data_IF_643660187518
#
_entry.id   IF_643660187518
#
_cell.length_a   1.000
_cell.length_b   1.000
_cell.length_c   1.000
_cell.angle_alpha   90.00
_cell.angle_beta   90.00
_cell.angle_gamma   90.00
#
_symmetry.space_group_name_H-M   'P 1'
#
loop_
_entity.id
_entity.type
_entity.pdbx_description
1 polymer ?
#
# COMPACT_ATOMS: atom_id res chain seq x y z
N UNK A 1 -19.11 11.75 -6.24
CA UNK A 1 -18.89 10.61 -5.92
C UNK A 1 -17.76 10.51 -4.73
N UNK A 2 -18.06 10.27 -3.59
CA UNK A 2 -17.21 10.37 -2.30
C UNK A 2 -16.41 8.95 -2.75
N UNK A 3 -15.23 9.23 -2.95
CA UNK A 3 -13.89 8.44 -3.27
C UNK A 3 -13.84 7.70 -2.13
N UNK A 4 -13.97 6.50 -2.12
CA UNK A 4 -13.81 5.57 -0.63
C UNK A 4 -12.26 5.56 -0.86
N UNK A 5 -11.63 5.85 0.61
CA UNK A 5 -9.91 5.36 0.89
C UNK A 5 -10.41 4.50 1.95
N UNK A 6 -8.79 3.82 2.21
CA UNK A 6 -8.96 3.06 3.61
C UNK A 6 -8.73 3.52 4.37
N UNK A 7 -7.29 4.76 4.32
CA UNK A 7 -6.79 5.45 4.87
C UNK A 7 -6.73 7.17 4.36
N UNK A 8 -6.51 7.86 5.61
CA UNK A 8 -6.60 8.96 5.12
C UNK A 8 -5.17 9.87 4.13
N UNK A 9 -4.86 10.38 3.57
CA UNK A 9 -3.94 10.94 2.86
C UNK A 9 -2.60 10.47 3.69
N UNK A 10 -2.35 11.43 4.56
CA UNK A 10 -1.43 11.27 5.25
C UNK A 10 -0.66 10.18 5.86
N UNK A 11 -1.54 9.26 6.19
CA UNK A 11 -0.94 8.21 6.41
C UNK A 11 -0.48 7.41 5.12
N UNK A 12 -1.15 7.53 4.31
CA UNK A 12 -0.55 7.31 2.67
C UNK A 12 1.03 7.54 2.61
N UNK A 13 1.46 9.22 3.15
CA UNK A 13 2.65 9.71 3.05
C UNK A 13 3.45 9.07 3.72
N UNK A 14 2.52 8.57 5.03
CA UNK A 14 3.92 8.45 6.28
C UNK A 14 4.06 6.65 5.73
N UNK A 15 2.93 6.20 4.63
CA UNK A 15 3.57 4.62 4.53
C UNK A 15 4.79 4.31 3.25
N UNK A 16 4.49 5.56 2.37
CA UNK A 16 5.54 6.18 1.35
C UNK A 16 6.87 6.57 1.89
N UNK A 17 7.04 7.16 2.68
CA UNK A 17 8.35 7.72 3.62
C UNK A 17 9.05 6.15 4.34
N UNK A 18 8.24 5.65 4.61
CA UNK A 18 8.51 4.54 5.54
C UNK A 18 8.78 3.07 4.61
N UNK A 19 8.66 3.24 3.42
CA UNK A 19 8.84 2.58 2.63
C UNK A 19 10.17 2.97 1.48
N UNK A 20 10.03 4.53 1.48
CA UNK A 20 11.46 4.62 0.69
C UNK A 20 12.77 4.44 1.69
N UNK A 21 12.35 4.93 3.01
CA UNK A 21 13.66 4.46 3.84
C UNK A 21 13.98 3.00 4.46
N UNK A 22 13.28 1.85 4.34
CA UNK A 22 13.60 0.61 4.00
C UNK A 22 13.70 0.18 2.15
N UNK A 23 14.10 1.17 1.21
CA UNK A 23 14.63 0.60 0.32
C UNK A 23 13.48 0.18 -0.65
N UNK A 24 12.71 -0.02 -0.40
CA UNK A 24 11.31 -0.83 -0.90
C UNK A 24 10.88 -0.21 -1.99
N UNK A 25 12.06 0.62 -2.81
CA UNK A 25 11.91 1.52 -4.20
C UNK A 25 12.68 0.55 -5.12
N UNK A 26 13.51 -0.14 -4.90
CA UNK A 26 13.97 -1.04 -5.95
C UNK A 26 13.29 -1.35 -7.41
N UNK A 27 13.32 -1.46 -8.34
CA UNK A 27 13.06 -2.01 -9.65
C UNK A 27 12.57 -3.44 -9.37
N UNK A 28 13.17 -4.54 -8.78
CA UNK A 28 13.21 -5.55 -8.36
C UNK A 28 12.18 -6.02 -7.37
N UNK A 29 12.54 -4.66 -6.61
CA UNK A 29 11.24 -4.70 -5.21
C UNK A 29 9.95 -4.24 -5.24
N UNK A 30 9.88 -3.40 -6.31
CA UNK A 30 8.87 -2.82 -6.66
C UNK A 30 7.87 -4.01 -7.08
N UNK A 31 8.59 -4.56 -8.37
CA UNK A 31 8.08 -5.78 -8.61
C UNK A 31 7.45 -7.63 -7.60
N UNK A 32 8.49 -7.32 -6.80
CA UNK A 32 7.80 -8.59 -6.03
C UNK A 32 6.79 -8.33 -4.74
N UNK A 33 6.70 -6.64 -4.53
CA UNK A 33 5.94 -6.14 -3.80
C UNK A 33 3.85 -6.56 -4.56
N UNK A 34 4.16 -6.02 -5.73
CA UNK A 34 2.78 -6.30 -6.86
C UNK A 34 2.58 -8.40 -6.91
N UNK A 35 3.68 -8.92 -6.71
CA UNK A 35 3.03 -10.39 -7.34
C UNK A 35 1.81 -10.77 -6.53
N UNK A 36 1.23 -11.41 -6.91
CA UNK A 36 -0.07 -11.97 -6.73
C UNK A 36 -1.14 -11.35 -6.52
N UNK A 37 -0.84 -9.65 -6.62
CA UNK A 37 -2.44 -8.83 -6.74
C UNK A 37 -2.61 -8.95 -8.00
N UNK A 38 -3.90 -8.77 -8.40
CA UNK A 38 -4.93 -8.89 -9.33
C UNK A 38 -4.09 -8.04 -10.37
N UNK A 39 -3.80 -8.89 -11.60
CA UNK A 39 -3.15 -7.48 -13.01
C UNK A 39 -3.89 -6.91 -13.66
N UNK A 40 -5.35 -6.50 -13.22
CA UNK A 40 -6.13 -5.70 -13.96
C UNK A 40 -5.97 -4.27 -12.59
N UNK A 41 -5.83 -4.91 -11.46
CA UNK A 41 -5.15 -3.59 -10.46
C UNK A 41 -3.83 -2.97 -10.80
N UNK A 42 -3.03 -3.58 -11.10
CA UNK A 42 -1.62 -3.50 -11.27
C UNK A 42 -1.52 -2.24 -12.61
N UNK A 43 -2.10 -2.98 -13.89
CA UNK A 43 -1.89 -2.67 -15.21
C UNK A 43 -2.07 -1.18 -15.30
N UNK A 44 -2.83 -0.17 -14.37
CA UNK A 44 -2.64 1.05 -14.44
C UNK A 44 -1.68 2.00 -14.16
N UNK A 45 -0.81 1.39 -13.16
CA UNK A 45 0.21 2.10 -12.46
C UNK A 45 1.42 2.45 -13.50
N UNK A 46 1.98 3.94 -12.98
CA UNK A 46 2.46 4.30 -14.28
C UNK A 46 3.92 3.69 -14.22
N UNK A 47 4.65 2.70 -15.49
CA UNK A 47 5.97 2.25 -15.29
C UNK A 47 6.38 3.38 -16.26
N UNK A 48 8.10 3.46 -15.58
CA UNK A 48 9.09 4.11 -16.13
C UNK A 48 9.14 5.43 -15.94
N UNK A 49 8.51 6.00 -14.06
CA UNK A 49 8.88 7.38 -13.73
C UNK A 49 9.71 7.16 -12.49
N UNK A 50 10.14 8.23 -11.89
CA UNK A 50 10.71 8.01 -10.72
C UNK A 50 10.43 6.97 -9.92
N UNK A 51 11.34 5.73 -9.15
CA UNK A 51 10.56 5.00 -8.70
C UNK A 51 9.47 5.25 -6.99
N UNK A 52 9.82 6.44 -6.52
CA UNK A 52 9.02 6.88 -5.36
C UNK A 52 8.00 7.74 -6.01
N UNK A 53 7.97 8.20 -7.39
CA UNK A 53 6.78 8.24 -7.72
C UNK A 53 5.68 7.49 -7.75
N UNK A 54 6.23 6.33 -8.54
CA UNK A 54 5.47 4.94 -9.21
C UNK A 54 4.73 3.85 -7.53
N UNK A 55 5.76 4.14 -6.67
CA UNK A 55 5.55 3.88 -5.24
C UNK A 55 4.17 4.64 -4.50
N UNK A 56 4.16 5.88 -4.60
CA UNK A 56 3.43 6.83 -4.42
C UNK A 56 1.95 6.54 -5.21
N UNK A 57 1.87 6.53 -5.97
CA UNK A 57 0.67 6.42 -6.96
C UNK A 57 -0.12 5.31 -6.66
N UNK A 58 0.77 4.30 -6.84
CA UNK A 58 0.59 2.53 -6.21
C UNK A 58 -0.18 2.36 -4.68
N UNK A 59 0.17 3.06 -3.59
CA UNK A 59 -0.54 3.23 -2.44
C UNK A 59 -1.65 4.16 -2.56
N UNK A 60 -1.98 5.52 -3.15
CA UNK A 60 -3.09 6.25 -3.39
C UNK A 60 -4.19 4.88 -4.40
N UNK A 61 -3.73 4.44 -4.93
CA UNK A 61 -4.24 3.76 -6.09
C UNK A 61 -5.40 2.62 -4.91
N UNK A 62 -3.87 1.89 -4.23
CA UNK A 62 -4.78 0.82 -3.64
C UNK A 62 -5.33 0.92 -2.44
N UNK A 63 -5.01 2.28 -2.08
CA UNK A 63 -5.89 3.08 -0.87
C UNK A 63 -7.12 3.24 -1.65
N UNK A 64 -7.89 3.63 -2.92
CA UNK A 64 -9.01 3.95 -3.27
C UNK A 64 -9.97 2.62 -3.68
N UNK A 65 -9.37 1.61 -3.24
CA UNK A 65 -10.13 0.11 -3.90
C UNK A 65 -10.10 -0.56 -2.74
N UNK A 66 -11.79 -0.72 -3.08
CA UNK A 66 -12.26 -1.21 -1.26
C UNK A 66 -12.30 -2.86 -1.41
N UNK A 67 -11.84 -3.72 -2.11
CA UNK A 67 -11.99 -5.21 -2.28
C UNK A 67 -11.88 -5.36 -4.08
N UNK A 68 -11.09 -6.81 -3.74
CA UNK A 68 -10.97 -7.09 -5.28
C UNK A 68 -12.40 -8.25 -5.36
N UNK A 69 -12.37 -8.92 -6.50
CA UNK A 69 -13.49 -9.54 -7.00
C UNK A 69 -13.19 -11.11 -5.85
N UNK A 70 -11.84 -11.31 -5.84
CA UNK A 70 -12.02 -12.85 -4.39
C UNK A 70 -12.34 -12.18 -2.85
N UNK A 71 -12.09 -11.01 -2.85
CA UNK A 71 -12.91 -10.26 -1.40
C UNK A 71 -11.15 -9.54 -1.23
N UNK A 72 -10.46 -9.64 -1.36
CA UNK A 72 -8.73 -9.10 -0.84
C UNK A 72 -8.93 -7.88 -0.88
N UNK A 73 -7.91 -7.34 -0.32
CA UNK A 73 -7.55 -6.10 -0.11
C UNK A 73 -6.06 -5.58 -1.04
N UNK A 74 -5.99 -4.84 -1.93
CA UNK A 74 -4.84 -4.67 -2.47
C UNK A 74 -3.52 -4.02 -1.62
N UNK A 75 -4.37 -3.00 -1.19
CA UNK A 75 -3.53 -2.44 0.34
C UNK A 75 -3.13 -3.27 1.07
N UNK A 76 -3.69 -4.01 1.73
CA UNK A 76 -3.32 -5.45 2.97
C UNK A 76 -2.26 -6.27 2.18
N UNK A 77 -2.77 -6.37 0.86
CA UNK A 77 -1.62 -7.67 0.17
C UNK A 77 -0.69 -6.94 0.04
N UNK A 78 -0.47 -5.49 -0.29
CA UNK A 78 1.12 -4.88 -0.40
C UNK A 78 1.58 -4.84 0.83
N UNK A 79 0.89 -4.11 2.09
CA UNK A 79 1.24 -4.02 3.60
C UNK A 79 1.86 -5.27 4.10
N UNK A 80 1.46 -6.27 3.61
CA UNK A 80 2.01 -8.17 3.98
C UNK A 80 3.58 -8.19 2.95
N UNK A 81 3.44 -7.80 2.15
CA UNK A 81 4.68 -8.07 1.43
C UNK A 81 5.63 -7.22 1.57
N UNK A 82 5.54 -5.88 1.85
CA UNK A 82 6.19 -4.73 1.93
C UNK A 82 6.85 -5.01 3.96
N UNK A 83 5.84 -5.66 4.55
CA UNK A 83 6.22 -6.49 6.19
C UNK A 83 7.47 -7.22 5.79
N UNK A 84 7.08 -8.75 4.97
CA UNK A 84 8.12 -9.82 4.90
C UNK A 84 9.24 -8.86 3.96
N UNK A 85 9.33 -8.45 3.11
CA UNK A 85 10.64 -7.92 2.52
C UNK A 85 11.48 -6.54 3.32
N UNK A 86 10.68 -6.16 4.74
CA UNK A 86 11.17 -5.46 5.32
C UNK A 86 11.96 -5.93 6.68
N UNK A 87 11.38 -7.38 6.89
CA UNK A 87 11.58 -8.30 8.36
C UNK A 87 12.55 -8.03 9.18
N UNK A 88 13.71 -7.55 8.37
CA UNK A 88 15.61 -7.77 8.37
C UNK A 88 15.56 -6.21 9.39
N UNK A 89 14.76 -5.39 9.12
CA UNK A 89 14.88 -4.14 9.19
C UNK A 89 13.78 -3.67 10.84
N UNK A 90 14.06 -3.09 11.81
CA UNK A 90 13.79 -2.82 12.80
C UNK A 90 12.56 -1.75 12.48
N UNK A 91 11.72 -1.74 11.31
CA UNK A 91 11.12 -0.55 10.36
C UNK A 91 9.76 -1.56 10.13
N UNK A 92 9.77 -2.56 10.55
CA UNK A 92 8.31 -4.07 10.15
C UNK A 92 7.42 -3.88 11.04
N UNK A 93 7.89 -2.96 12.14
CA UNK A 93 6.26 -2.87 13.29
C UNK A 93 5.33 -1.90 12.49
N UNK A 94 5.85 -0.69 11.98
CA UNK A 94 4.50 0.30 10.93
C UNK A 94 3.71 -0.45 9.96
N UNK A 95 4.81 -1.23 8.99
CA UNK A 95 3.82 -2.30 7.93
C UNK A 95 2.35 -2.91 8.88
N UNK A 96 3.29 -3.83 10.47
CA UNK A 96 2.42 -4.68 10.96
C UNK A 96 1.09 -3.55 11.40
N UNK A 97 1.19 -2.68 12.56
CA UNK A 97 0.62 -1.61 12.88
C UNK A 97 -0.99 -1.20 11.57
N UNK A 98 -0.14 -0.53 10.69
CA UNK A 98 -0.57 -0.35 9.67
C UNK A 98 -1.86 -1.96 8.78
N UNK A 99 -1.71 -2.67 8.84
CA UNK A 99 -2.59 -4.04 8.68
C UNK A 99 -3.22 -4.57 10.12
N UNK A 100 -2.88 -4.26 11.25
CA UNK A 100 -3.95 -4.18 12.40
C UNK A 100 -4.78 -3.22 12.10
N UNK A 101 -4.54 -1.84 11.79
CA UNK A 101 -5.73 -0.82 11.50
C UNK A 101 -6.51 -1.21 10.67
N UNK A 102 -5.91 -1.34 9.46
CA UNK A 102 -7.46 -2.32 8.26
C UNK A 102 -8.27 -3.83 8.55
N UNK A 103 -7.07 -4.70 9.49
CA UNK A 103 -7.88 -5.86 9.82
C UNK A 103 -9.22 -5.47 10.94
N UNK A 104 -9.09 -4.54 11.59
CA UNK A 104 -10.47 -4.04 13.01
C UNK A 104 -11.20 -3.64 12.00
N UNK A 105 -11.40 -3.07 10.77
CA UNK A 105 -12.16 -2.26 10.36
C UNK A 105 -12.40 -1.07 10.44
N UNK A 106 -13.01 -0.19 9.36
CA UNK A 106 -12.44 1.44 9.61
C UNK A 106 -13.54 2.06 11.07
N UNK A 107 -12.27 2.10 12.02
CA UNK A 107 -12.88 3.12 12.47
C UNK A 107 -13.35 4.51 12.38
N UNK A 108 -14.88 4.65 11.74
CA UNK A 108 -15.76 5.41 11.40
C UNK A 108 -14.82 6.57 11.02
N UNK A 109 -16.34 7.41 10.15
CA UNK A 109 -16.21 8.11 9.40
C UNK A 109 -15.70 9.81 9.81
N UNK A 110 -14.74 10.13 9.02
CA UNK A 110 -14.35 12.00 9.88
C UNK A 110 -15.71 12.58 8.98
N UNK A 111 -16.27 13.03 9.97
CA UNK A 111 -17.32 14.20 9.89
C UNK A 111 -16.40 15.48 10.15
N UNK A 112 -16.09 16.57 9.05
CA UNK A 112 -16.08 17.95 9.36
C UNK A 112 -17.09 18.19 8.44
#
# INVERSE_FOLDING_TARGET
MPNFRHLPDERILELHDVALNCDLVGQGTQLALLEGIDPACVAPIPVGGPPAATLMATLFRFNGIERLADGSVPLVQWLRRAWQLSRALQVADHFQRCIQELSSGPSRPVQA
#
